data_IF_677937388778
#
_entry.id   IF_677937388778
#
_cell.length_a   1.000
_cell.length_b   1.000
_cell.length_c   1.000
_cell.angle_alpha   90.00
_cell.angle_beta   90.00
_cell.angle_gamma   90.00
#
_symmetry.space_group_name_H-M   'P 1'
#
loop_
_entity.id
_entity.type
_entity.pdbx_description
1 polymer ?
#
# COMPACT_ATOMS: atom_id res chain seq x y z
N UNK A 1 -0.60 39.14 25.81
CA UNK A 1 0.61 39.32 24.19
C UNK A 1 1.29 38.18 24.24
N UNK A 2 0.86 36.85 23.98
CA UNK A 2 1.88 35.30 23.53
C UNK A 2 1.34 34.28 23.27
N UNK A 3 0.18 35.11 22.58
CA UNK A 3 -0.57 33.59 22.04
C UNK A 3 -0.46 33.62 20.09
N UNK A 4 0.24 34.58 19.77
CA UNK A 4 0.33 34.65 18.15
C UNK A 4 2.02 34.05 17.72
N UNK A 5 2.95 33.87 18.62
CA UNK A 5 4.04 33.64 18.22
C UNK A 5 4.49 32.37 17.74
N UNK A 6 3.34 31.21 18.22
CA UNK A 6 3.40 29.97 17.31
C UNK A 6 3.07 29.68 16.27
N UNK A 7 2.41 30.37 15.92
CA UNK A 7 2.00 30.24 13.99
C UNK A 7 2.63 30.81 13.41
N UNK A 8 4.01 31.61 13.52
CA UNK A 8 4.60 32.43 12.87
C UNK A 8 5.59 31.05 12.51
N UNK A 9 6.06 30.47 12.95
CA UNK A 9 7.56 29.79 12.95
C UNK A 9 7.29 28.47 11.78
N UNK A 10 6.47 28.30 11.16
CA UNK A 10 5.76 27.62 9.96
C UNK A 10 5.74 27.86 8.54
N UNK A 11 6.34 29.19 8.84
CA UNK A 11 6.31 29.76 7.23
C UNK A 11 7.72 30.14 6.50
N UNK A 12 8.87 29.50 6.80
CA UNK A 12 9.89 29.86 6.46
C UNK A 12 11.09 28.69 6.33
N UNK A 13 10.48 27.83 5.90
CA UNK A 13 11.48 26.44 5.55
C UNK A 13 10.91 26.13 4.08
N UNK A 14 11.67 26.51 3.15
CA UNK A 14 11.72 25.88 1.75
C UNK A 14 12.48 24.67 1.95
N UNK A 15 12.17 24.03 1.71
CA UNK A 15 12.74 22.39 1.13
C UNK A 15 12.70 21.55 2.38
N UNK A 16 11.97 21.23 3.35
CA UNK A 16 12.19 20.20 4.14
C UNK A 16 10.77 19.50 4.05
N UNK A 17 11.22 18.03 3.40
CA UNK A 17 9.81 16.98 3.14
C UNK A 17 9.52 16.50 4.23
N UNK A 18 8.18 16.99 5.04
CA UNK A 18 7.58 16.77 6.25
C UNK A 18 6.48 15.38 6.08
N UNK A 19 7.37 13.84 6.00
CA UNK A 19 6.96 12.62 6.03
C UNK A 19 5.66 12.37 7.22
N UNK A 20 5.07 13.47 7.23
CA UNK A 20 3.74 13.18 8.12
C UNK A 20 2.77 14.30 7.53
N UNK A 21 1.49 13.78 7.36
CA UNK A 21 0.39 14.70 6.89
C UNK A 21 0.58 16.20 8.17
N UNK A 22 0.63 17.55 7.76
CA UNK A 22 0.75 18.55 8.25
C UNK A 22 -0.70 18.69 8.98
N UNK A 23 -2.04 17.98 8.38
CA UNK A 23 -3.50 18.04 8.52
C UNK A 23 -3.65 16.93 9.88
N UNK A 24 -2.83 15.68 10.22
CA UNK A 24 -3.26 15.04 10.81
C UNK A 24 -2.04 14.86 11.71
N UNK A 25 -0.87 15.09 11.75
CA UNK A 25 0.24 14.85 12.68
C UNK A 25 -0.19 15.60 14.29
N UNK A 26 -0.87 16.30 14.67
CA UNK A 26 -1.50 16.91 15.49
C UNK A 26 -2.85 16.15 16.54
N UNK A 27 -3.40 15.61 15.41
CA UNK A 27 -4.04 14.14 16.25
C UNK A 27 -3.75 13.06 16.55
N UNK A 28 -2.79 12.87 15.78
CA UNK A 28 -1.60 11.22 16.06
C UNK A 28 -0.80 11.44 17.20
N UNK A 29 0.21 12.52 17.16
CA UNK A 29 0.70 12.01 18.41
C UNK A 29 0.70 11.99 19.83
N UNK A 30 0.95 11.00 20.45
CA UNK A 30 0.68 10.68 21.46
C UNK A 30 0.62 12.17 22.43
N UNK A 31 -0.31 12.24 23.60
CA UNK A 31 -0.65 14.16 24.27
C UNK A 31 -0.26 13.08 25.45
N UNK A 32 0.26 14.10 26.42
CA UNK A 32 0.78 14.08 27.88
C UNK A 32 -0.41 13.68 28.97
N UNK A 33 0.27 13.12 29.95
CA UNK A 33 -1.47 11.86 30.93
C UNK A 33 -1.79 13.29 31.53
N UNK A 34 -3.11 12.91 31.47
CA UNK A 34 -4.43 13.80 31.61
C UNK A 34 -4.77 14.94 30.54
N UNK A 35 -4.82 14.75 29.19
CA UNK A 35 -4.98 15.54 27.75
C UNK A 35 -5.65 14.47 27.57
N UNK A 36 -6.90 14.74 27.00
CA UNK A 36 -7.46 13.84 26.03
C UNK A 36 -6.82 13.50 24.69
N UNK A 37 -6.96 12.34 24.27
CA UNK A 37 -5.70 11.92 23.05
C UNK A 37 -6.36 12.55 21.92
N UNK A 38 -7.96 13.02 21.96
CA UNK A 38 -8.45 13.71 20.64
C UNK A 38 -8.28 15.07 20.17
N UNK A 39 -7.02 15.49 21.11
CA UNK A 39 -6.24 17.04 21.03
C UNK A 39 -6.04 17.27 19.64
N UNK A 40 -6.45 18.36 18.88
CA UNK A 40 -5.61 18.17 17.46
C UNK A 40 -6.54 17.78 16.85
N UNK A 41 -7.09 16.93 16.80
CA UNK A 41 -7.97 15.95 16.07
C UNK A 41 -9.54 16.56 15.08
N UNK A 42 -9.70 16.19 13.81
CA UNK A 42 -10.82 16.80 13.34
C UNK A 42 -11.65 16.55 14.05
N UNK A 43 -13.18 17.53 14.03
CA UNK A 43 -14.12 17.26 14.75
C UNK A 43 -15.05 15.75 15.10
N UNK A 44 -15.45 15.52 15.64
CA UNK A 44 -16.47 14.37 15.84
C UNK A 44 -15.30 12.60 15.79
N UNK A 45 -14.07 12.81 15.76
CA UNK A 45 -13.14 12.06 15.41
C UNK A 45 -13.31 11.08 16.68
N UNK A 46 -13.59 9.84 16.01
CA UNK A 46 -13.62 8.49 16.98
C UNK A 46 -12.27 7.82 17.63
N UNK A 47 -12.13 7.85 19.13
CA UNK A 47 -11.23 7.14 19.46
C UNK A 47 -11.20 5.84 19.59
N UNK A 48 -10.27 4.82 19.50
CA UNK A 48 -10.02 3.46 19.73
C UNK A 48 -9.05 3.02 20.00
N UNK A 49 -9.19 2.22 21.33
CA UNK A 49 -7.98 1.91 22.30
C UNK A 49 -8.66 0.61 22.74
N UNK A 50 -7.55 -0.37 22.98
CA UNK A 50 -8.07 -2.12 23.54
C UNK A 50 -7.97 -1.61 24.93
N UNK A 51 -7.54 -0.70 25.49
CA UNK A 51 -7.72 -0.30 27.03
C UNK A 51 -9.51 -0.14 27.29
N UNK A 52 -9.47 -1.33 27.72
CA UNK A 52 -11.30 -0.88 28.31
C UNK A 52 -11.71 0.32 29.74
N UNK A 53 -10.47 0.47 30.49
CA UNK A 53 -10.75 1.10 31.36
C UNK A 53 -10.31 2.96 30.35
N UNK A 54 -10.05 2.88 29.27
CA UNK A 54 -10.05 4.22 28.66
C UNK A 54 -10.93 5.18 28.74
N UNK A 55 -11.32 6.14 29.14
CA UNK A 55 -12.69 6.63 29.16
C UNK A 55 -12.43 7.56 28.08
N UNK A 56 -11.56 7.53 27.16
CA UNK A 56 -11.68 8.58 25.32
C UNK A 56 -12.43 7.55 24.75
N UNK A 57 -12.18 6.12 25.18
CA UNK A 57 -11.94 5.04 23.84
C UNK A 57 -13.71 5.46 23.95
N UNK A 58 -14.21 5.45 22.33
CA UNK A 58 -15.19 4.48 22.30
C UNK A 58 -15.58 3.50 21.95
N UNK A 59 -14.85 2.86 21.22
CA UNK A 59 -14.99 1.30 21.03
C UNK A 59 -13.39 0.80 20.75
N UNK A 60 -13.43 -0.71 21.50
CA UNK A 60 -11.96 -1.35 21.90
C UNK A 60 -11.56 -2.59 20.49
N UNK A 61 -12.79 -2.25 19.49
CA UNK A 61 -12.14 -3.04 18.51
C UNK A 61 -11.83 -1.97 17.05
N UNK A 62 -11.47 -1.70 16.39
CA UNK A 62 -11.64 -1.04 15.00
C UNK A 62 -12.10 -0.96 14.33
N UNK A 63 -12.60 -2.24 14.12
CA UNK A 63 -13.91 -3.19 13.21
C UNK A 63 -15.04 -2.60 13.80
N UNK A 64 -15.20 -2.45 15.18
CA UNK A 64 -16.28 -1.97 15.60
C UNK A 64 -17.05 -0.35 15.29
N UNK A 65 -15.74 0.51 15.56
CA UNK A 65 -15.97 2.05 15.15
C UNK A 65 -15.96 1.63 13.72
N UNK A 66 -15.85 1.15 12.64
CA UNK A 66 -16.14 1.32 11.25
C UNK A 66 -17.76 1.12 11.22
N UNK A 67 -18.20 -0.46 11.79
CA UNK A 67 -19.62 -0.52 11.82
C UNK A 67 -20.81 0.63 12.26
N UNK A 68 -19.66 1.85 12.97
CA UNK A 68 -20.98 2.41 13.89
C UNK A 68 -21.09 3.42 13.20
N UNK A 69 -20.39 3.88 12.05
CA UNK A 69 -19.84 4.84 11.30
C UNK A 69 -21.12 5.25 10.37
N UNK A 70 -21.77 6.27 9.72
CA UNK A 70 -22.82 6.48 8.68
C UNK A 70 -22.35 6.01 7.26
N UNK A 71 -22.95 6.08 6.54
CA UNK A 71 -22.99 4.83 5.53
C UNK A 71 -22.24 6.05 4.37
N UNK A 72 -22.66 7.37 4.10
CA UNK A 72 -22.30 8.68 3.49
C UNK A 72 -21.70 9.76 4.36
N UNK A 73 -21.44 10.03 5.26
CA UNK A 73 -20.76 11.27 6.28
C UNK A 73 -19.04 10.90 5.79
N UNK A 74 -18.27 11.83 5.80
CA UNK A 74 -17.15 12.09 6.47
C UNK A 74 -16.67 11.39 7.44
N UNK A 75 -16.10 10.35 7.87
CA UNK A 75 -15.79 10.35 9.32
C UNK A 75 -13.98 10.05 9.66
N UNK A 76 -13.36 10.56 10.44
CA UNK A 76 -12.24 10.08 11.17
C UNK A 76 -12.03 9.13 12.17
N UNK A 77 -11.28 8.43 12.28
CA UNK A 77 -10.49 7.58 13.74
C UNK A 77 -9.29 7.70 13.95
N UNK A 78 -9.33 8.04 15.37
CA UNK A 78 -7.79 7.61 16.05
C UNK A 78 -7.72 6.43 16.31
N UNK A 79 -6.62 5.67 16.32
CA UNK A 79 -6.53 4.34 16.87
C UNK A 79 -5.16 4.62 17.36
N UNK A 80 -5.39 4.12 19.01
CA UNK A 80 -4.16 3.61 19.73
C UNK A 80 -2.85 2.84 19.71
N UNK A 81 -2.31 3.31 20.18
CA UNK A 81 -0.62 2.58 20.45
C UNK A 81 -1.77 0.88 21.02
N UNK A 82 -1.04 -0.17 19.90
CA UNK A 82 -1.60 -1.57 20.45
C UNK A 82 -1.26 -2.26 19.13
N UNK A 83 -1.96 -3.44 19.20
CA UNK A 83 -1.66 -4.75 18.33
C UNK A 83 -3.43 -5.28 18.30
N UNK A 84 -3.69 -4.99 17.52
CA UNK A 84 -5.24 -5.20 16.59
C UNK A 84 -5.16 -6.50 16.29
N UNK A 85 -6.07 -7.64 16.65
CA UNK A 85 -6.00 -8.97 15.60
C UNK A 85 -7.30 -9.07 15.45
N UNK A 86 -7.52 -8.70 14.01
CA UNK A 86 -9.23 -8.30 13.85
C UNK A 86 -8.78 -8.14 11.74
N UNK A 87 -9.85 -8.42 11.19
CA UNK A 87 -10.10 -7.71 9.74
C UNK A 87 -10.70 -6.98 10.01
N UNK A 88 -10.46 -5.55 9.14
CA UNK A 88 -11.48 -4.61 8.56
C UNK A 88 -12.04 -4.81 7.80
N UNK A 89 -13.44 -4.32 7.80
CA UNK A 89 -13.75 -4.26 6.39
C UNK A 89 -15.00 -3.16 6.12
N UNK A 90 -14.54 -2.73 5.05
CA UNK A 90 -14.84 -1.14 4.76
C UNK A 90 -16.16 -1.20 3.62
N UNK A 91 -17.20 -1.38 3.92
CA UNK A 91 -18.02 -1.34 2.93
C UNK A 91 -19.15 -0.32 2.62
N UNK A 92 -18.73 0.78 3.58
CA UNK A 92 -19.11 2.11 3.60
C UNK A 92 -18.78 2.81 2.43
N UNK A 93 -19.70 3.85 1.66
CA UNK A 93 -19.33 4.73 0.40
C UNK A 93 -18.69 6.15 0.93
N UNK A 94 -19.22 6.56 2.20
CA UNK A 94 -18.07 7.76 2.70
C UNK A 94 -17.02 7.58 3.16
N UNK A 95 -16.55 8.97 3.03
CA UNK A 95 -15.30 9.12 2.68
C UNK A 95 -14.71 8.83 4.72
N UNK A 96 -13.43 7.61 4.87
CA UNK A 96 -13.28 7.37 5.57
C UNK A 96 -11.70 7.54 6.01
N UNK A 97 -11.11 8.80 7.12
CA UNK A 97 -10.22 8.66 7.63
C UNK A 97 -9.27 7.47 8.37
N UNK A 98 -8.54 6.80 8.20
CA UNK A 98 -8.31 6.19 9.92
C UNK A 98 -6.55 6.75 10.18
N UNK A 99 -6.27 6.64 11.66
CA UNK A 99 -4.99 7.97 12.01
C UNK A 99 -4.53 6.87 12.85
N UNK A 100 -3.34 5.91 12.35
CA UNK A 100 -2.71 5.41 14.03
C UNK A 100 -1.80 6.67 14.53
N UNK A 101 -1.97 6.39 15.90
CA UNK A 101 -1.33 6.81 16.58
C UNK A 101 0.37 7.13 16.54
N UNK A 102 0.97 7.91 17.23
CA UNK A 102 2.13 8.37 16.67
C UNK A 102 3.09 8.75 18.30
N UNK A 103 4.46 7.79 18.54
CA UNK A 103 5.04 8.19 19.98
C UNK A 103 5.30 10.42 19.39
N UNK A 104 5.76 10.65 21.19
CA UNK A 104 6.10 12.03 20.84
C UNK A 104 7.31 12.37 19.99
N UNK A 105 8.35 11.33 20.61
CA UNK A 105 9.27 11.71 19.10
C UNK A 105 9.06 11.21 18.20
N UNK A 106 8.09 11.27 17.37
CA UNK A 106 7.75 11.16 15.98
C UNK A 106 8.49 12.22 15.26
N UNK A 107 7.90 13.62 15.94
CA UNK A 107 8.03 14.52 15.72
C UNK A 107 9.48 15.19 15.15
N UNK A 108 10.63 14.65 16.00
CA UNK A 108 11.86 14.48 15.96
C UNK A 108 12.85 14.29 14.77
N UNK A 109 11.64 13.24 13.60
CA UNK A 109 12.37 12.57 12.88
C UNK A 109 11.01 13.26 11.42
N UNK A 110 10.54 14.01 11.60
CA UNK A 110 9.45 14.13 10.41
C UNK A 110 9.69 14.59 9.68
N UNK A 111 11.38 15.57 9.17
CA UNK A 111 12.13 15.24 7.96
C UNK A 111 13.08 14.15 6.90
N UNK A 112 12.57 13.15 7.96
CA UNK A 112 13.25 11.70 7.13
C UNK A 112 12.50 10.88 6.70
N UNK A 113 12.33 10.97 5.23
CA UNK A 113 11.78 9.50 4.46
C UNK A 113 11.58 8.36 5.07
N UNK A 114 10.53 7.37 5.28
CA UNK A 114 10.52 6.27 5.48
C UNK A 114 11.86 5.24 4.99
N UNK A 115 11.95 5.62 3.10
CA UNK A 115 11.98 4.81 2.30
C UNK A 115 14.07 5.22 1.92
N UNK A 116 14.24 6.01 2.97
CA UNK A 116 15.80 6.72 2.89
C UNK A 116 16.73 6.55 4.19
N UNK A 117 15.87 5.44 4.92
CA UNK A 117 16.69 4.80 6.35
C UNK A 117 17.05 3.70 6.56
N UNK A 118 18.34 4.01 6.21
CA UNK A 118 18.73 2.14 6.37
C UNK A 118 19.59 2.40 7.47
N UNK A 119 19.62 2.66 8.55
CA UNK A 119 20.57 3.23 9.59
C UNK A 119 19.42 3.20 10.98
N UNK A 120 17.85 2.67 10.59
CA UNK A 120 17.23 2.51 11.98
C UNK A 120 16.69 1.00 11.89
N UNK A 121 16.25 0.55 12.64
CA UNK A 121 15.10 -0.96 12.77
C UNK A 121 13.47 -0.02 12.46
N UNK A 122 13.17 -0.03 10.76
CA UNK A 122 12.03 0.59 10.40
C UNK A 122 11.51 0.87 11.20
N UNK A 123 10.92 2.46 11.52
CA UNK A 123 10.27 2.87 12.78
C UNK A 123 8.80 1.97 12.48
N UNK A 124 8.53 1.29 13.62
CA UNK A 124 7.34 0.77 14.35
C UNK A 124 6.13 1.51 14.15
N UNK A 125 5.23 1.79 13.12
CA UNK A 125 4.34 2.17 13.66
C UNK A 125 3.73 1.65 15.37
N UNK A 126 2.86 2.71 16.10
CA UNK A 126 2.64 1.88 17.02
C UNK A 126 1.05 0.74 17.42
N UNK A 127 0.86 1.37 15.97
CA UNK A 127 -0.70 0.47 15.99
C UNK A 127 -0.16 -0.37 14.36
N UNK A 128 -0.71 -1.56 15.31
CA UNK A 128 -0.48 -2.87 14.15
C UNK A 128 -2.24 -3.42 14.07
N UNK A 129 -2.55 -3.67 13.29
CA UNK A 129 -3.62 -4.30 13.06
C UNK A 129 -3.40 -5.54 11.87
N UNK A 130 -3.69 -6.78 12.91
CA UNK A 130 -3.46 -8.05 12.08
C UNK A 130 -3.78 -9.40 12.02
N UNK A 131 -4.00 -10.26 11.41
CA UNK A 131 -4.86 -11.68 10.98
C UNK A 131 -3.68 -12.58 11.40
N UNK A 132 -3.99 -13.80 10.94
CA UNK A 132 -3.22 -14.98 10.81
C UNK A 132 -3.73 -16.04 9.72
N UNK A 133 -4.93 -15.51 8.80
CA UNK A 133 -5.81 -16.15 7.86
C UNK A 133 -4.83 -16.21 6.76
N UNK A 134 -4.84 -17.84 5.95
CA UNK A 134 -4.25 -18.46 4.46
C UNK A 134 -4.85 -19.27 4.12
N UNK A 135 -5.17 -18.99 2.00
CA UNK A 135 -5.96 -19.85 1.56
C UNK A 135 -5.73 -21.29 1.91
N UNK A 136 -6.59 -22.09 1.81
CA UNK A 136 -6.74 -23.58 1.56
C UNK A 136 -7.96 -23.68 0.79
N UNK A 137 -8.44 -24.90 0.52
CA UNK A 137 -9.35 -25.70 -0.55
C UNK A 137 -10.21 -25.03 -0.22
N UNK A 138 -11.24 -24.04 -1.40
CA UNK A 138 -12.48 -23.31 -1.50
C UNK A 138 -12.73 -22.26 -0.71
N UNK A 139 -11.84 -21.50 -0.19
CA UNK A 139 -11.50 -20.45 0.32
C UNK A 139 -10.97 -19.28 -1.07
N UNK A 140 -11.57 -18.59 -1.01
CA UNK A 140 -11.00 -16.99 -1.73
C UNK A 140 -9.92 -16.21 -1.19
N UNK A 141 -9.08 -15.49 -1.73
CA UNK A 141 -8.02 -14.87 -1.12
C UNK A 141 -8.68 -13.57 -0.52
N UNK A 142 -9.88 -12.98 -0.50
CA UNK A 142 -10.74 -12.22 0.06
C UNK A 142 -10.67 -12.46 1.40
N UNK A 143 -11.03 -13.61 1.47
CA UNK A 143 -11.42 -14.14 3.00
C UNK A 143 -10.08 -14.12 4.22
N UNK A 144 -9.12 -14.14 3.37
CA UNK A 144 -7.45 -14.18 4.16
C UNK A 144 -7.47 -12.53 4.63
N UNK A 145 -7.95 -11.48 4.17
CA UNK A 145 -7.48 -10.33 4.01
C UNK A 145 -7.95 -9.35 5.49
N UNK A 146 -6.82 -9.05 5.79
CA UNK A 146 -6.34 -8.24 7.08
C UNK A 146 -7.46 -6.93 7.10
N UNK A 147 -7.66 -5.91 5.54
CA UNK A 147 -8.04 -4.69 5.55
C UNK A 147 -8.73 -5.01 3.62
N UNK A 148 -10.48 -4.69 3.98
CA UNK A 148 -11.09 -5.05 2.86
C UNK A 148 -11.82 -3.45 2.77
N UNK A 149 -11.43 -3.17 1.84
CA UNK A 149 -12.48 -2.03 1.06
C UNK A 149 -12.95 -1.66 -0.11
N UNK A 150 -14.10 -2.57 -0.11
CA UNK A 150 -14.90 -2.80 -1.72
C UNK A 150 -16.09 -2.67 -0.99
N UNK A 151 -17.36 -2.45 -1.95
CA UNK A 151 -18.94 -2.22 -1.21
C UNK A 151 -19.44 -3.45 -0.73
N UNK A 152 -18.74 -4.58 -1.17
CA UNK A 152 -19.32 -5.96 0.02
C UNK A 152 -18.28 -6.79 -0.77
N UNK A 153 -18.67 -7.98 0.17
CA UNK A 153 -17.42 -9.18 0.33
C UNK A 153 -17.33 -9.74 -0.95
N UNK A 154 -18.41 -9.81 -2.17
CA UNK A 154 -18.68 -10.61 -3.24
C UNK A 154 -17.69 -9.34 -3.94
N UNK A 155 -17.78 -8.31 -3.70
CA UNK A 155 -16.72 -7.40 -5.04
C UNK A 155 -15.33 -7.50 -4.70
N UNK A 156 -15.15 -7.96 -3.56
CA UNK A 156 -13.20 -8.22 -3.20
C UNK A 156 -13.24 -9.68 -3.28
N UNK A 157 -14.37 -10.60 -4.13
CA UNK A 157 -13.50 -11.69 -4.49
C UNK A 157 -12.62 -11.37 -5.52
N UNK A 158 -11.21 -11.86 -5.85
CA UNK A 158 -10.25 -12.06 -6.74
C UNK A 158 -11.00 -12.83 -7.98
N UNK A 159 -11.82 -14.05 -8.07
CA UNK A 159 -12.32 -14.63 -8.84
C UNK A 159 -11.53 -15.67 -8.80
N UNK A 160 -12.22 -17.06 -8.58
CA UNK A 160 -11.68 -18.36 -8.87
C UNK A 160 -12.04 -18.76 -10.47
N UNK A 161 -10.81 -18.11 -11.41
CA UNK A 161 -11.06 -18.66 -12.73
C UNK A 161 -10.38 -17.34 -13.72
N UNK A 162 -10.22 -17.56 -15.34
CA UNK A 162 -9.86 -16.89 -15.95
C UNK A 162 -10.89 -15.35 -16.41
N UNK A 163 -12.08 -15.33 -15.75
CA UNK A 163 -12.84 -14.12 -16.03
C UNK A 163 -12.54 -13.11 -14.93
N UNK A 164 -12.41 -13.15 -13.62
CA UNK A 164 -11.91 -12.44 -12.61
C UNK A 164 -13.36 -12.15 -11.69
N UNK A 165 -13.48 -11.82 -11.09
CA UNK A 165 -14.77 -11.58 -10.12
C UNK A 165 -16.04 -11.06 -10.34
N UNK A 166 -17.20 -11.45 -10.34
CA UNK A 166 -18.58 -11.06 -11.17
C UNK A 166 -18.47 -9.20 -11.34
N UNK A 167 -19.19 -9.03 -12.23
CA UNK A 167 -19.19 -7.41 -12.37
C UNK A 167 -20.41 -7.31 -11.41
N UNK A 168 -19.76 -6.21 -10.55
CA UNK A 168 -20.83 -5.10 -9.39
C UNK A 168 -21.21 -3.84 -9.53
N UNK A 169 -22.79 -3.65 -9.80
CA UNK A 169 -22.85 -2.42 -10.13
C UNK A 169 -22.86 -1.15 -8.96
N UNK A 170 -22.13 -1.63 -8.03
CA UNK A 170 -22.07 -0.74 -6.76
C UNK A 170 -20.46 -0.31 -7.11
N UNK A 171 -19.90 1.28 -6.84
CA UNK A 171 -18.84 1.48 -6.21
C UNK A 171 -19.21 2.13 -4.59
N UNK A 172 -17.59 1.33 -4.08
CA UNK A 172 -17.60 1.60 -2.60
C UNK A 172 -17.51 2.79 -2.14
N UNK A 173 -15.94 2.92 -1.14
CA UNK A 173 -15.53 4.03 -0.58
C UNK A 173 -14.78 5.16 -1.93
N UNK A 174 -14.89 5.83 -2.29
CA UNK A 174 -14.44 6.91 -2.93
C UNK A 174 -13.64 8.03 -2.59
N UNK A 175 -12.96 7.63 -1.30
CA UNK A 175 -11.86 8.38 -0.29
C UNK A 175 -11.27 7.47 1.01
N UNK A 176 -10.95 6.30 0.73
CA UNK A 176 -10.07 5.82 2.25
C UNK A 176 -8.60 6.17 2.34
N UNK A 177 -8.39 6.63 3.53
CA UNK A 177 -7.40 7.20 3.89
C UNK A 177 -6.89 6.51 4.92
N UNK A 178 -5.71 6.01 4.92
CA UNK A 178 -5.07 4.97 6.00
C UNK A 178 -3.49 6.01 6.73
N UNK A 179 -3.29 6.72 7.41
CA UNK A 179 -1.62 6.75 7.73
C UNK A 179 -1.25 6.35 9.10
N UNK A 180 0.11 6.17 8.81
CA UNK A 180 1.29 5.60 10.00
C UNK A 180 0.54 4.30 10.66
N UNK A 181 -0.43 3.09 10.16
CA UNK A 181 -0.79 1.98 10.77
C UNK A 181 0.02 0.46 10.17
N UNK A 182 0.33 -0.24 10.81
CA UNK A 182 1.45 -1.42 10.11
C UNK A 182 -0.09 -2.78 10.09
N UNK A 183 -0.26 -2.66 8.97
CA UNK A 183 -0.92 -4.18 8.24
C UNK A 183 -0.31 -5.63 8.07
N UNK A 184 -0.92 -6.22 8.96
CA UNK A 184 0.35 -7.52 8.64
C UNK A 184 -0.92 -9.36 9.03
N UNK A 185 -0.82 -9.71 7.88
CA UNK A 185 -0.82 -11.28 7.81
C UNK A 185 0.41 -11.75 8.33
N UNK A 186 -0.46 -12.40 9.45
CA UNK A 186 0.85 -13.34 10.15
C UNK A 186 0.60 -14.88 9.80
N UNK A 187 -0.20 -15.22 9.00
CA UNK A 187 0.31 -16.61 7.80
C UNK A 187 1.21 -17.05 7.92
N UNK A 188 1.43 -15.52 7.36
CA UNK A 188 3.03 -15.41 6.79
C UNK A 188 4.20 -16.32 7.32
N UNK A 189 4.77 -15.86 8.37
CA UNK A 189 5.84 -16.93 9.38
C UNK A 189 5.52 -18.16 8.91
N UNK A 190 5.07 -18.61 7.87
CA UNK A 190 5.25 -20.20 7.67
C UNK A 190 5.13 -20.34 6.17
N UNK A 191 5.46 -18.97 5.38
CA UNK A 191 5.44 -19.07 3.65
C UNK A 191 4.56 -20.18 2.91
N UNK A 192 3.12 -20.42 3.88
CA UNK A 192 2.60 -21.84 3.46
C UNK A 192 1.71 -21.50 2.26
N UNK A 193 0.98 -20.35 2.18
CA UNK A 193 -0.46 -20.21 0.91
C UNK A 193 -0.21 -18.98 0.84
N UNK A 194 -1.19 -18.35 -0.09
CA UNK A 194 -1.91 -16.84 -0.34
C UNK A 194 -2.29 -16.10 1.11
N UNK A 195 -1.73 -15.21 1.49
CA UNK A 195 -2.49 -14.67 2.98
C UNK A 195 -2.40 -12.95 2.69
N UNK A 196 -3.52 -12.77 2.18
CA UNK A 196 -3.76 -11.48 1.75
C UNK A 196 -3.14 -10.48 3.16
N UNK A 197 -3.14 -9.65 2.67
CA UNK A 197 -2.98 -8.05 4.09
C UNK A 197 -4.06 -6.55 3.48
N UNK A 198 -4.43 -6.34 2.43
CA UNK A 198 -4.79 -5.27 1.70
C UNK A 198 -5.73 -6.05 0.69
N UNK A 199 -6.90 -5.21 0.10
CA UNK A 199 -7.55 -5.80 -0.64
C UNK A 199 -8.43 -4.45 -1.31
N UNK A 200 -8.35 -3.60 -2.12
CA UNK A 200 -8.88 -2.52 -2.51
C UNK A 200 -9.67 -2.63 -4.21
N UNK A 201 -11.23 -2.73 -3.59
CA UNK A 201 -11.78 -3.30 -5.02
C UNK A 201 -12.93 -2.42 -5.35
N UNK A 202 -13.23 -2.06 -6.30
CA UNK A 202 -14.30 -1.26 -6.63
C UNK A 202 -14.12 0.21 -5.51
N UNK A 203 -12.80 0.20 -5.23
CA UNK A 203 -13.01 1.82 -4.49
C UNK A 203 -11.61 2.22 -4.17
N UNK A 204 -11.72 3.80 -3.98
CA UNK A 204 -10.00 4.41 -4.34
C UNK A 204 -9.36 4.87 -2.58
N UNK A 205 -8.55 4.04 -2.13
CA UNK A 205 -7.85 3.91 -1.44
C UNK A 205 -6.01 4.86 -1.19
N UNK A 206 -5.59 5.57 -0.48
CA UNK A 206 -5.05 5.95 -0.49
C UNK A 206 -4.01 5.33 0.94
N UNK A 207 -2.67 5.42 0.83
CA UNK A 207 -1.64 5.12 2.05
C UNK A 207 -1.04 5.81 2.69
N UNK A 208 -0.38 5.98 3.77
CA UNK A 208 0.85 7.50 4.13
C UNK A 208 1.99 7.17 5.20
N UNK A 209 2.70 6.44 4.96
CA UNK A 209 4.00 5.91 6.11
C UNK A 209 3.17 5.01 6.81
N UNK A 210 2.64 3.98 5.78
CA UNK A 210 1.99 2.43 6.74
C UNK A 210 3.00 0.94 6.23
N UNK A 211 2.82 0.03 7.11
CA UNK A 211 3.49 -0.72 6.84
C UNK A 211 2.75 -2.09 6.28
N UNK A 212 3.19 -2.97 5.25
CA UNK A 212 2.18 -4.45 4.80
C UNK A 212 3.01 -5.42 4.71
N UNK A 213 2.43 -6.45 5.32
CA UNK A 213 3.53 -7.39 5.43
C UNK A 213 2.44 -8.90 5.59
N UNK A 214 3.19 -9.22 4.29
CA UNK A 214 2.76 -10.97 4.52
C UNK A 214 4.22 -11.59 3.34
N UNK A 215 3.53 -13.12 3.07
CA UNK A 215 4.61 -13.77 2.19
C UNK A 215 4.05 -13.57 0.55
N UNK A 216 2.73 -14.46 0.58
CA UNK A 216 2.47 -14.30 -1.10
C UNK A 216 1.43 -13.73 -0.93
N UNK A 217 0.94 -12.93 -1.60
CA UNK A 217 -0.29 -12.27 -2.13
C UNK A 217 -0.72 -11.17 -1.37
N UNK A 218 0.71 -10.23 -0.78
CA UNK A 218 0.16 -9.60 0.30
C UNK A 218 -0.59 -7.96 -0.07
N UNK A 219 -0.48 -7.83 -0.99
CA UNK A 219 -1.26 -6.40 -1.87
C UNK A 219 -1.75 -6.41 -2.98
N UNK A 220 -3.38 -6.27 -2.81
CA UNK A 220 -4.41 -6.28 -3.94
C UNK A 220 -4.90 -5.36 -4.62
N UNK A 221 -5.06 -4.70 -5.46
CA UNK A 221 -5.49 -3.87 -5.87
C UNK A 221 -6.89 -4.47 -7.30
N UNK A 222 -7.84 -4.85 -6.56
CA UNK A 222 -8.86 -5.50 -7.88
C UNK A 222 -9.56 -4.49 -8.48
N UNK A 223 -10.48 -5.03 -9.03
CA UNK A 223 -11.53 -4.34 -10.25
C UNK A 223 -12.14 -2.97 -10.00
N UNK A 224 -11.97 -2.04 -10.66
CA UNK A 224 -12.50 -0.49 -10.50
C UNK A 224 -11.52 -0.12 -8.96
N UNK A 225 -10.53 -0.92 -8.86
CA UNK A 225 -9.71 0.09 -7.49
C UNK A 225 -9.07 0.99 -8.08
N UNK A 226 -8.45 1.87 -7.34
CA UNK A 226 -7.53 2.91 -7.92
C UNK A 226 -7.24 3.11 -6.53
N UNK A 227 -5.45 2.58 -6.32
CA UNK A 227 -4.47 3.11 -4.84
C UNK A 227 -3.62 3.81 -5.22
N UNK A 228 -3.31 4.19 -4.11
CA UNK A 228 -2.17 5.06 -4.03
C UNK A 228 -1.26 5.12 -2.47
N UNK A 229 -0.03 4.72 -2.76
CA UNK A 229 0.47 4.23 -1.57
C UNK A 229 2.23 4.96 -1.76
N UNK A 230 1.95 5.72 -0.42
CA UNK A 230 3.24 6.85 -0.05
C UNK A 230 4.06 6.81 0.96
N UNK A 231 5.18 6.72 0.74
CA UNK A 231 6.62 6.83 2.20
C UNK A 231 5.88 5.06 2.95
N UNK A 232 5.96 3.88 2.51
CA UNK A 232 5.78 3.12 3.31
C UNK A 232 6.33 1.57 2.69
N UNK A 233 6.44 0.71 3.67
CA UNK A 233 7.10 -0.56 3.04
C UNK A 233 5.86 -1.60 2.57
N UNK A 234 6.60 -2.51 2.00
CA UNK A 234 5.49 -3.85 1.24
C UNK A 234 6.57 -5.16 1.40
N UNK A 235 6.43 -5.63 2.48
CA UNK A 235 7.20 -6.96 2.43
C UNK A 235 6.79 -8.43 2.70
N UNK A 236 7.19 -9.04 1.28
CA UNK A 236 6.66 -9.80 0.44
C UNK A 236 8.18 -10.95 -0.03
N UNK A 237 7.41 -12.01 -0.73
CA UNK A 237 8.18 -13.05 -1.18
C UNK A 237 7.94 -13.04 -2.90
N UNK A 238 6.27 -13.68 -2.74
CA UNK A 238 5.61 -14.01 -4.25
C UNK A 238 4.29 -13.41 -4.44
N UNK A 239 4.66 -12.90 -5.98
CA UNK A 239 3.46 -12.30 -6.40
C UNK A 239 2.66 -11.31 -5.77
N UNK A 240 4.02 -10.24 -4.51
CA UNK A 240 3.48 -9.82 -3.24
C UNK A 240 2.84 -8.34 -3.36
N UNK A 241 2.58 -7.65 -5.01
CA UNK A 241 2.10 -6.90 -5.48
C UNK A 241 1.26 -7.40 -6.78
N UNK A 242 0.16 -7.83 -6.49
CA UNK A 242 -1.07 -8.45 -7.36
C UNK A 242 -2.17 -7.40 -7.71
N UNK A 243 -2.87 -7.86 -8.47
CA UNK A 243 -4.24 -6.79 -8.89
C UNK A 243 -4.35 -6.64 -10.46
N UNK A 244 -5.60 -5.80 -10.46
CA UNK A 244 -6.19 -5.86 -11.74
C UNK A 244 -7.04 -4.41 -12.01
N UNK A 245 -6.66 -3.47 -11.21
CA UNK A 245 -6.83 -2.11 -11.36
C UNK A 245 -5.57 -1.13 -11.24
N UNK A 246 -5.60 -0.06 -10.85
CA UNK A 246 -4.66 1.24 -11.08
C UNK A 246 -3.89 1.19 -9.86
N UNK A 247 -2.72 0.68 -9.83
CA UNK A 247 -2.14 1.29 -8.38
C UNK A 247 -1.12 2.08 -8.66
N UNK A 248 -0.46 3.35 -8.19
CA UNK A 248 0.64 4.15 -7.75
C UNK A 248 1.90 4.32 -6.48
N UNK A 249 2.45 3.21 -6.48
CA UNK A 249 3.69 3.13 -5.23
C UNK A 249 4.48 4.00 -5.19
N UNK A 250 4.71 5.26 -4.44
CA UNK A 250 6.11 6.17 -4.55
C UNK A 250 6.36 6.03 -3.26
N UNK A 251 8.07 6.08 -3.54
CA UNK A 251 8.84 6.29 -2.46
C UNK A 251 8.52 5.53 -1.07
N UNK A 252 8.83 4.09 -2.31
CA UNK A 252 7.86 2.93 -1.07
C UNK A 252 9.17 1.75 -1.19
N UNK A 253 9.22 0.87 0.08
CA UNK A 253 10.61 -0.05 -0.28
C UNK A 253 9.93 -1.08 0.12
N UNK A 254 10.07 -1.99 -1.55
CA UNK A 254 9.79 -3.17 -1.82
C UNK A 254 10.65 -4.43 -1.00
N UNK A 255 10.36 -4.84 0.03
CA UNK A 255 11.28 -5.74 0.66
C UNK A 255 11.37 -7.29 0.76
N UNK A 256 12.34 -7.68 0.05
CA UNK A 256 12.17 -8.95 -0.60
C UNK A 256 12.38 -10.01 1.18
N UNK A 257 11.07 -10.75 1.26
CA UNK A 257 11.42 -11.78 2.33
C UNK A 257 12.41 -13.02 2.02
N UNK A 258 12.15 -13.10 0.17
CA UNK A 258 12.79 -14.27 0.07
C UNK A 258 12.49 -14.12 -1.38
N UNK A 259 12.42 -14.43 -2.71
CA UNK A 259 12.15 -14.92 -3.66
C UNK A 259 11.09 -15.80 -4.52
N UNK A 260 10.61 -15.50 -4.90
CA UNK A 260 9.26 -16.77 -5.58
C UNK A 260 8.34 -15.74 -6.72
N UNK A 261 7.82 -16.40 -7.73
CA UNK A 261 7.28 -16.11 -8.71
C UNK A 261 8.18 -14.79 -9.03
N UNK A 262 7.29 -13.42 -8.69
CA UNK A 262 7.70 -12.31 -9.17
C UNK A 262 7.67 -11.30 -8.13
N UNK A 263 8.07 -10.00 -8.00
CA UNK A 263 7.06 -8.53 -7.29
C UNK A 263 6.06 -8.17 -7.50
N UNK A 264 5.72 -8.45 -8.93
CA UNK A 264 4.80 -7.70 -9.25
C UNK A 264 4.04 -8.82 -10.21
N UNK A 265 2.46 -9.12 -9.79
CA UNK A 265 2.16 -10.18 -10.73
C UNK A 265 0.28 -9.36 -10.92
N UNK A 266 0.79 -8.53 -12.45
CA UNK A 266 -0.30 -8.13 -12.70
C UNK A 266 -1.32 -8.56 -13.38
N UNK A 267 -2.74 -8.56 -13.36
CA UNK A 267 -3.82 -8.61 -14.94
C UNK A 267 -4.19 -7.41 -15.43
N UNK A 268 -4.42 -7.38 -16.58
CA UNK A 268 -4.73 -6.64 -17.48
C UNK A 268 -6.12 -6.63 -18.19
N UNK A 269 -6.94 -5.83 -18.69
CA UNK A 269 -8.04 -5.95 -19.72
C UNK A 269 -7.98 -4.86 -20.10
N UNK A 270 -8.81 -5.43 -21.80
CA UNK A 270 -9.43 -4.22 -22.61
C UNK A 270 -11.01 -4.08 -22.20
N UNK A 271 -11.34 -4.57 -21.35
CA UNK A 271 -12.72 -4.60 -21.07
C UNK A 271 -12.80 -3.65 -19.91
N UNK A 272 -12.96 -2.74 -20.09
CA UNK A 272 -13.38 -1.25 -19.73
C UNK A 272 -13.87 -0.46 -19.78
N UNK A 273 -14.89 0.27 -18.34
CA UNK A 273 -15.96 1.11 -18.92
C UNK A 273 -15.49 2.19 -18.76
N UNK A 274 -13.88 2.76 -18.39
CA UNK A 274 -13.43 3.98 -18.65
C UNK A 274 -12.57 4.00 -19.70
N UNK A 275 -12.60 5.15 -21.05
CA UNK A 275 -11.74 5.26 -21.98
C UNK A 275 -11.16 5.76 -21.48
N UNK A 276 -9.57 5.34 -21.90
CA UNK A 276 -7.93 5.58 -22.45
C UNK A 276 -7.61 4.49 -21.04
N UNK A 277 -7.75 3.53 -20.09
CA UNK A 277 -7.78 2.48 -19.38
C UNK A 277 -6.19 2.68 -19.13
N UNK A 278 -6.22 2.59 -17.74
CA UNK A 278 -4.19 2.71 -17.37
C UNK A 278 -4.19 1.41 -16.11
N UNK A 279 -5.13 0.61 -16.15
CA UNK A 279 -4.80 -0.45 -15.26
C UNK A 279 -3.21 -1.30 -15.68
N UNK A 280 -2.82 -1.45 -14.29
CA UNK A 280 -1.46 -1.53 -14.12
C UNK A 280 -0.63 -1.14 -12.92
N UNK A 281 0.43 -1.73 -12.63
CA UNK A 281 1.38 -1.32 -11.18
C UNK A 281 1.79 -0.36 -11.66
N UNK A 282 2.18 0.72 -11.09
CA UNK A 282 3.19 1.96 -11.06
C UNK A 282 4.09 2.19 -10.05
N UNK A 283 4.98 2.21 -10.09
CA UNK A 283 6.20 1.88 -8.84
C UNK A 283 7.31 3.22 -9.44
N UNK A 284 7.24 4.43 -8.61
CA UNK A 284 8.01 5.65 -8.69
C UNK A 284 9.06 5.73 -7.53
N UNK A 285 9.63 6.29 -7.91
CA UNK A 285 10.78 6.76 -7.08
C UNK A 285 11.05 5.78 -5.74
N UNK A 286 11.65 5.03 -5.86
CA UNK A 286 11.01 3.97 -4.66
C UNK A 286 12.30 3.21 -4.49
N UNK A 287 12.43 1.84 -3.96
CA UNK A 287 13.88 1.08 -3.75
C UNK A 287 13.38 -0.46 -3.40
N UNK A 288 13.80 -1.39 -4.02
CA UNK A 288 13.90 -2.67 -3.65
C UNK A 288 14.97 -3.08 -3.26
N UNK A 289 14.82 -4.03 -1.94
CA UNK A 289 15.68 -4.47 -1.08
C UNK A 289 15.81 -6.22 -0.75
N UNK A 290 16.86 -6.66 -0.78
CA UNK A 290 16.56 -7.73 0.38
C UNK A 290 15.70 -7.27 1.80
N UNK A 291 14.97 -7.97 1.92
CA UNK A 291 14.10 -7.86 3.75
C UNK A 291 15.30 -8.05 4.46
N UNK A 292 15.06 -6.86 5.91
CA UNK A 292 16.07 -6.43 6.96
C UNK A 292 15.47 -7.84 7.50
N UNK A 293 13.70 -8.33 7.70
CA UNK A 293 13.68 -9.13 8.17
C UNK A 293 13.72 -10.79 7.87
N UNK A 294 14.37 -10.77 6.29
CA UNK A 294 14.28 -11.95 5.92
C UNK A 294 15.19 -13.17 6.53
N UNK A 295 15.25 -14.49 6.66
CA UNK A 295 15.71 -15.17 7.41
C UNK A 295 17.23 -15.19 6.44
N UNK A 296 18.04 -15.32 7.66
CA UNK A 296 19.21 -15.24 7.27
C UNK A 296 20.57 -15.96 6.52
N UNK A 297 19.43 -17.17 6.55
CA UNK A 297 20.17 -18.09 5.78
C UNK A 297 19.76 -18.46 4.21
N UNK A 298 18.93 -17.51 3.49
CA UNK A 298 17.87 -17.22 2.41
C UNK A 298 18.89 -16.46 1.70
N UNK A 299 19.21 -17.01 0.42
CA UNK A 299 19.89 -16.42 -0.74
C UNK A 299 18.68 -15.61 -1.47
N UNK A 300 19.03 -14.25 -1.77
CA UNK A 300 18.10 -13.33 -2.24
C UNK A 300 18.91 -13.31 -4.08
N UNK A 301 20.47 -13.32 -4.04
CA UNK A 301 21.03 -12.05 -4.85
C UNK A 301 20.53 -12.80 -6.02
N UNK A 302 20.56 -11.67 -7.18
CA UNK A 302 20.03 -12.18 -8.42
C UNK A 302 18.62 -13.30 -8.41
N UNK A 303 17.58 -13.51 -7.56
CA UNK A 303 16.68 -14.62 -7.39
C UNK A 303 15.73 -13.96 -7.83
N UNK A 304 15.49 -13.01 -7.63
CA UNK A 304 14.01 -11.93 -7.34
C UNK A 304 13.61 -11.65 -9.06
N UNK A 305 12.70 -11.89 -9.18
CA UNK A 305 12.18 -11.61 -10.52
C UNK A 305 11.10 -9.92 -10.22
N UNK A 306 11.19 -9.37 -10.91
CA UNK A 306 10.77 -7.56 -11.06
C UNK A 306 9.03 -8.09 -11.37
N UNK A 307 8.62 -8.76 -11.74
CA UNK A 307 7.29 -9.47 -12.19
C UNK A 307 7.17 -10.79 -12.61
N UNK A 308 5.75 -11.26 -13.20
CA UNK A 308 5.11 -11.85 -14.08
C UNK A 308 3.66 -11.69 -14.60
N UNK A 309 3.44 -12.08 -16.10
CA UNK A 309 2.35 -11.71 -16.28
C UNK A 309 0.92 -12.46 -15.59
N UNK A 310 0.25 -12.06 -15.16
CA UNK A 310 -0.66 -12.89 -14.35
C UNK A 310 -2.14 -12.89 -15.62
N UNK A 311 -1.97 -12.27 -16.37
CA UNK A 311 -2.20 -12.37 -17.82
C UNK A 311 -1.79 -11.64 -19.23
N UNK A 312 -1.56 -11.99 -20.42
CA UNK A 312 -0.94 -11.74 -21.68
C UNK A 312 -1.00 -9.83 -22.00
N UNK A 313 -1.81 -9.56 -20.84
CA UNK A 313 -2.28 -7.82 -20.92
C UNK A 313 -1.92 -6.65 -19.64
N UNK A 314 -0.91 -7.65 -18.93
CA UNK A 314 0.01 -6.86 -17.61
C UNK A 314 0.61 -5.92 -18.43
N UNK A 315 0.12 -4.64 -17.23
CA UNK A 315 0.86 -3.38 -17.32
C UNK A 315 1.71 -3.33 -16.15
N UNK A 316 2.99 -3.43 -16.20
CA UNK A 316 4.18 -2.67 -14.42
C UNK A 316 5.46 -1.88 -15.13
N UNK A 317 5.30 -1.09 -14.66
CA UNK A 317 6.07 0.44 -14.86
C UNK A 317 6.62 0.47 -13.41
N UNK A 318 8.41 0.37 -13.95
CA UNK A 318 9.55 0.74 -13.05
C UNK A 318 9.80 2.57 -13.06
N UNK A 319 9.76 3.27 -12.62
CA UNK A 319 9.79 4.85 -12.41
C UNK A 319 11.46 5.02 -11.48
N UNK A 320 12.27 5.38 -11.86
CA UNK A 320 13.56 5.90 -10.69
C UNK A 320 13.46 5.29 -9.87
N UNK A 321 13.75 3.62 -10.02
CA UNK A 321 13.75 2.91 -8.63
C UNK A 321 14.94 2.60 -8.40
N UNK A 322 15.53 2.31 -7.02
CA UNK A 322 17.03 1.84 -6.81
C UNK A 322 16.72 0.42 -6.63
N UNK A 323 17.48 -0.62 -7.00
CA UNK A 323 17.14 -2.12 -7.02
C UNK A 323 18.84 -2.47 -6.58
N UNK A 324 18.63 -3.07 -5.66
CA UNK A 324 19.77 -4.74 -5.05
C UNK A 324 20.19 -5.23 -6.08
N UNK A 325 21.31 -5.68 -5.30
CA UNK A 325 21.51 -6.93 -5.64
C UNK A 325 20.79 -8.04 -5.58
N UNK A 326 19.38 -8.07 -5.45
CA UNK A 326 18.34 -9.19 -5.22
C UNK A 326 17.35 -9.35 -6.64
N UNK A 327 17.67 -8.30 -7.20
CA UNK A 327 17.19 -8.41 -8.42
C UNK A 327 17.78 -9.40 -10.00
N UNK A 328 17.11 -10.37 -10.30
CA UNK A 328 17.31 -11.14 -11.28
C UNK A 328 17.63 -10.28 -12.77
N UNK A 329 18.59 -10.58 -13.33
CA UNK A 329 19.25 -9.67 -14.21
C UNK A 329 18.31 -9.36 -15.78
N UNK A 330 17.58 -10.75 -16.26
CA UNK A 330 16.12 -10.93 -16.89
C UNK A 330 15.25 -10.02 -16.90
N UNK A 331 15.28 -9.63 -15.47
CA UNK A 331 14.30 -8.97 -14.54
C UNK A 331 12.99 -9.51 -14.76
N UNK A 332 12.08 -10.28 -15.90
CA UNK A 332 11.04 -10.67 -15.97
C UNK A 332 10.87 -12.16 -16.33
N UNK A 333 9.79 -12.84 -16.24
CA UNK A 333 10.10 -13.98 -15.92
C UNK A 333 8.41 -14.60 -16.54
N UNK A 334 8.14 -15.55 -17.20
CA UNK A 334 6.75 -16.14 -17.24
C UNK A 334 6.00 -16.73 -16.57
N UNK A 335 4.68 -16.28 -16.32
CA UNK A 335 3.91 -16.82 -15.27
C UNK A 335 4.10 -17.99 -14.84
N UNK A 336 3.98 -19.78 -15.56
CA UNK A 336 3.89 -20.53 -15.22
C UNK A 336 4.48 -21.59 -16.51
N UNK A 337 4.63 -22.41 -15.79
CA UNK A 337 4.88 -23.65 -16.92
C UNK A 337 3.67 -24.05 -18.30
N UNK A 338 2.78 -23.92 -17.86
CA UNK A 338 1.33 -23.62 -19.12
C UNK A 338 1.57 -22.52 -19.68
N UNK A 339 2.40 -21.15 -19.33
CA UNK A 339 2.66 -19.93 -20.32
C UNK A 339 3.94 -19.50 -20.32
N UNK A 340 4.57 -20.56 -20.71
CA UNK A 340 6.20 -20.42 -20.66
C UNK A 340 7.15 -19.49 -20.98
N UNK A 341 5.91 -18.26 -22.17
CA UNK A 341 6.29 -17.16 -22.50
C UNK A 341 5.32 -15.99 -22.17
N UNK A 342 6.18 -14.60 -22.06
CA UNK A 342 5.67 -13.32 -21.84
C UNK A 342 5.29 -12.72 -23.40
N UNK A 343 3.54 -12.56 -23.41
CA UNK A 343 3.11 -12.45 -24.61
C UNK A 343 3.46 -10.80 -25.08
N UNK A 344 3.71 -10.48 -26.29
CA UNK A 344 4.09 -8.47 -26.24
C UNK A 344 2.67 -8.04 -26.47
N UNK A 345 1.90 -8.19 -26.41
CA UNK A 345 0.42 -7.41 -24.99
C UNK A 345 0.22 -7.16 -23.93
N UNK A 346 2.04 -7.83 -23.22
CA UNK A 346 2.28 -7.63 -22.05
C UNK A 346 3.24 -6.30 -22.49
N UNK A 347 2.84 -5.08 -21.21
CA UNK A 347 3.53 -3.96 -21.42
C UNK A 347 4.58 -3.94 -19.98
N UNK A 348 5.62 -4.04 -20.00
CA UNK A 348 6.82 -3.98 -19.00
C UNK A 348 7.37 -2.74 -19.35
N UNK A 349 7.81 -2.02 -18.44
CA UNK A 349 8.85 -1.13 -18.62
C UNK A 349 9.67 -0.42 -17.38
N UNK A 350 10.77 -0.39 -18.05
CA UNK A 350 11.59 0.83 -16.63
C UNK A 350 11.78 1.93 -17.04
N UNK A 351 12.35 3.43 -16.48
CA UNK A 351 13.22 4.24 -16.57
C UNK A 351 13.92 4.51 -15.61
N UNK A 352 15.27 4.93 -16.13
CA UNK A 352 16.08 5.45 -14.73
C UNK A 352 16.31 4.88 -13.50
N UNK A 353 16.21 3.52 -13.51
CA UNK A 353 16.33 2.68 -12.27
C UNK A 353 17.86 2.41 -11.69
N UNK A 354 17.99 2.60 -10.71
CA UNK A 354 19.64 2.51 -10.06
C UNK A 354 19.99 0.95 -9.07
N UNK A 355 20.75 1.41 -8.53
CA UNK A 355 21.90 -0.13 -8.02
C UNK A 355 21.88 -1.14 -8.92
N UNK A 356 22.49 -2.21 -8.15
CA UNK A 356 23.17 -3.20 -8.67
C UNK A 356 21.67 -4.37 -9.23
N UNK A 357 20.47 -3.94 -9.48
CA UNK A 357 19.76 -4.78 -9.91
C UNK A 357 18.96 -3.88 -10.97
N UNK A 358 19.70 -2.45 -11.52
CA UNK A 358 18.98 -1.73 -12.01
C UNK A 358 19.67 -1.63 -13.25
N UNK A 359 20.63 -2.90 -13.47
CA UNK A 359 21.09 -2.73 -14.89
C UNK A 359 20.07 -3.20 -15.82
N UNK A 360 19.74 -2.50 -16.90
CA UNK A 360 18.66 -2.92 -18.13
C UNK A 360 19.36 -3.89 -19.01
N UNK A 361 20.77 -3.66 -18.83
CA UNK A 361 21.53 -4.52 -20.33
C UNK A 361 21.50 -5.74 -20.38
N UNK A 362 20.91 -6.61 -19.48
CA UNK A 362 20.24 -8.21 -19.54
C UNK A 362 19.04 -8.47 -19.55
N UNK A 363 18.27 -7.26 -19.49
CA UNK A 363 16.45 -7.67 -19.62
C UNK A 363 16.07 -8.28 -20.48
N UNK A 364 15.05 -8.89 -20.95
CA UNK A 364 13.95 -9.68 -22.11
C UNK A 364 14.32 -8.56 -23.19
N UNK A 365 14.27 -9.18 -24.17
CA UNK A 365 14.26 -7.93 -25.15
C UNK A 365 12.57 -7.47 -25.03
N UNK A 366 11.61 -8.15 -24.55
CA UNK A 366 10.29 -7.62 -25.14
C UNK A 366 10.02 -6.26 -24.04
N UNK A 367 11.13 -6.43 -22.59
CA UNK A 367 10.82 -4.92 -21.65
C UNK A 367 10.90 -3.31 -22.71
N UNK A 368 10.18 -2.56 -22.52
CA UNK A 368 10.32 -1.32 -22.92
C UNK A 368 11.27 -0.29 -21.75
N UNK A 369 12.84 -0.01 -22.11
CA UNK A 369 13.50 0.88 -21.77
C UNK A 369 12.84 2.01 -22.33
N UNK A 370 12.12 3.34 -21.17
CA UNK A 370 11.18 4.09 -21.73
C UNK A 370 12.89 5.63 -21.62
N UNK A 371 12.80 6.36 -22.64
CA UNK A 371 13.24 7.84 -22.55
C UNK A 371 12.71 8.29 -21.53
N UNK A 372 13.87 9.48 -21.75
CA UNK A 372 12.73 10.59 -20.52
C UNK A 372 11.55 11.18 -21.15
N UNK A 373 11.76 11.52 -22.50
CA UNK A 373 10.09 11.77 -23.34
C UNK A 373 8.87 10.96 -22.85
N UNK A 374 9.64 9.88 -23.15
CA UNK A 374 8.38 8.35 -22.48
C UNK A 374 7.77 8.39 -20.96
N UNK A 375 8.89 8.65 -20.20
CA UNK A 375 9.14 8.94 -18.81
C UNK A 375 7.69 9.71 -18.44
N UNK A 376 7.32 11.37 -19.38
CA UNK A 376 6.24 12.04 -18.66
C UNK A 376 5.18 11.95 -19.13
N UNK A 377 4.94 10.57 -19.84
CA UNK A 377 3.20 10.07 -19.81
C UNK A 377 3.32 8.65 -18.53
N UNK A 378 3.81 8.77 -17.58
CA UNK A 378 3.76 8.29 -16.22
C UNK A 378 3.98 9.06 -15.10
N UNK A 379 2.65 10.02 -14.73
CA UNK A 379 2.47 10.82 -14.03
C UNK A 379 1.25 10.05 -13.12
N UNK A 380 0.85 10.70 -11.69
CA UNK A 380 -0.50 9.92 -10.89
C UNK A 380 -1.46 10.69 -11.75
N UNK A 381 -1.67 11.90 -12.66
CA UNK A 381 -2.39 12.37 -13.03
C UNK A 381 -2.99 12.12 -14.10
N UNK A 382 -2.33 11.74 -15.24
CA UNK A 382 -1.26 10.75 -16.53
C UNK A 382 -2.30 9.01 -16.38
N UNK A 383 -2.04 8.87 -15.10
CA UNK A 383 -2.46 7.78 -14.56
C UNK A 383 -3.69 7.24 -14.24
N UNK A 384 -4.45 7.88 -13.05
CA UNK A 384 -5.51 8.32 -12.61
C UNK A 384 -6.55 8.79 -13.90
N UNK A 385 -6.21 9.12 -15.17
CA UNK A 385 -6.56 9.99 -16.16
C UNK A 385 -7.39 11.44 -15.38
N UNK A 386 -7.12 11.96 -14.16
CA UNK A 386 -7.60 13.19 -13.20
C UNK A 386 -6.74 13.41 -12.50
N UNK A 387 -6.80 14.51 -11.98
CA UNK A 387 -6.58 14.92 -10.51
C UNK A 387 -6.88 14.29 -9.61
N UNK A 388 -6.18 13.01 -8.78
CA UNK A 388 -7.16 12.48 -7.74
C UNK A 388 -6.96 13.10 -6.34
N UNK A 389 -8.62 13.70 -6.25
CA UNK A 389 -9.18 14.02 -5.18
C UNK A 389 -9.01 13.04 -3.57
N UNK A 390 -8.82 12.22 -3.65
CA UNK A 390 -9.03 10.89 -2.65
C UNK A 390 -7.26 10.77 -2.17
N UNK A 391 -6.33 11.85 -2.90
CA UNK A 391 -5.04 11.47 -2.65
C UNK A 391 -5.09 12.89 -1.65
N UNK A 392 -3.98 12.99 -0.66
CA UNK A 392 -3.81 14.21 0.08
C UNK A 392 -2.69 14.62 -0.57
N UNK A 393 -2.67 15.53 -0.75
CA UNK A 393 -1.42 16.57 -1.38
C UNK A 393 -1.18 17.14 -1.02
N UNK A 394 -1.05 17.19 0.22
CA UNK A 394 -0.85 18.15 1.58
C UNK A 394 0.83 17.28 2.01
N UNK A 395 0.80 15.84 1.82
CA UNK A 395 1.63 15.20 2.29
C UNK A 395 2.76 14.73 1.47
N UNK A 396 4.34 15.37 2.23
CA UNK A 396 5.65 15.54 1.28
C UNK A 396 6.53 14.67 1.59
N UNK A 397 7.01 13.81 0.52
CA UNK A 397 8.31 12.92 1.28
C UNK A 397 9.85 13.27 0.70
#
# INVERSE_FOLDING_TARGET
>A
MLCSLVFFVLANLLGSCLCLSPNFVACQVQKPKGMSPLVGCPPETIFVSQDVNDKHARFHSVQDAVLSLPELSSATILIAEGEYNETINVTRKGPLTMLGQLPTSALDSINRPFANRSDVPLKQNLVKIWNNQFVHTGMDDATSAVLLVAPSFNASLIGAGPTGAPLQPLFGNTDFKAYNIDFENRAANFSISQALVTDISYANASFYGCSFASFQDTWYTGRNGSTYVVDSIIYGQTDYLFGFGTAWFQNVVLANRACGGGIVAWKGTNLTDAPGNRYGAYIADSSIIRSPDANATTVTAGKCFLGRPWNDLATTVYLRTFMDSTVQPVGWTPFDSARPVIMNTTFYAEYDSTGPGGNTSMRIPLEHILTKEQAKDFTIDKVFLEPPKWIDQTYLF
#
